data_IF_089607503632
#
_entry.id   IF_089607503632
#
_cell.length_a   1.000
_cell.length_b   1.000
_cell.length_c   1.000
_cell.angle_alpha   90.00
_cell.angle_beta   90.00
_cell.angle_gamma   90.00
#
_symmetry.space_group_name_H-M   'P 1'
#
loop_
_entity.id
_entity.type
_entity.pdbx_description
1 polymer ?
#
# COMPACT_ATOMS: atom_id res chain seq x y z
N UNK A 1 0.34 3.70 -12.07
CA UNK A 1 0.69 4.71 -11.11
C UNK A 1 0.04 4.41 -9.99
N UNK A 2 1.45 4.48 -9.04
CA UNK A 2 1.59 4.12 -7.78
C UNK A 2 1.74 5.30 -6.76
N UNK A 3 1.00 5.57 -5.99
CA UNK A 3 0.50 7.07 -4.91
C UNK A 3 0.76 6.62 -3.12
N UNK A 4 1.90 6.81 -2.95
CA UNK A 4 1.67 6.79 -0.96
C UNK A 4 0.93 7.89 -0.70
N UNK A 5 0.21 7.34 0.43
CA UNK A 5 -0.68 8.01 1.15
C UNK A 5 -0.69 7.71 2.23
N UNK A 6 -1.31 8.56 3.28
CA UNK A 6 -1.65 9.09 4.74
C UNK A 6 -3.15 8.63 4.66
N UNK A 7 -3.67 7.62 5.59
CA UNK A 7 -5.40 7.57 5.73
C UNK A 7 -5.85 8.54 6.84
N UNK A 8 -6.98 9.40 6.76
CA UNK A 8 -7.52 10.25 7.67
C UNK A 8 -8.74 9.02 8.60
N UNK A 9 -8.68 7.83 8.84
CA UNK A 9 -9.55 7.19 9.29
C UNK A 9 -10.65 5.95 8.08
N UNK A 10 -10.83 6.53 6.99
CA UNK A 10 -11.76 6.72 6.81
C UNK A 10 -11.57 5.54 5.28
N UNK A 11 -10.54 5.15 5.13
CA UNK A 11 -9.99 4.00 3.93
C UNK A 11 -10.03 2.75 4.83
N UNK A 12 -10.63 1.93 3.62
CA UNK A 12 -10.46 0.25 3.77
C UNK A 12 -9.63 -0.40 2.77
N UNK A 13 -8.59 -1.09 3.64
CA UNK A 13 -7.86 -1.68 2.70
C UNK A 13 -8.66 -2.78 1.37
N UNK A 14 -8.18 -2.71 0.24
CA UNK A 14 -8.82 -3.24 -0.93
C UNK A 14 -8.23 -5.00 -0.56
N UNK A 15 -7.10 -5.24 0.36
CA UNK A 15 -6.76 -6.86 0.55
C UNK A 15 -7.36 -7.14 1.63
N UNK A 16 -7.18 -6.80 2.68
CA UNK A 16 -8.00 -7.56 4.01
C UNK A 16 -8.90 -6.78 4.47
N UNK A 17 -9.77 -6.22 3.89
CA UNK A 17 -11.06 -5.18 4.03
C UNK A 17 -11.12 -4.38 5.28
N UNK A 18 -10.10 -4.39 6.18
CA UNK A 18 -9.84 -3.57 7.62
C UNK A 18 -9.92 -2.33 6.95
N UNK A 19 -10.52 -1.46 8.01
CA UNK A 19 -10.11 -0.09 8.21
C UNK A 19 -8.92 0.26 8.43
N UNK A 20 -8.18 1.55 7.61
CA UNK A 20 -6.72 1.89 7.63
C UNK A 20 -6.61 2.89 8.22
N UNK A 21 -6.23 3.06 9.72
CA UNK A 21 -6.42 4.11 11.07
C UNK A 21 -5.87 5.43 10.61
N UNK A 22 -6.47 6.14 10.95
CA UNK A 22 -5.46 7.73 10.90
C UNK A 22 -4.50 7.35 11.91
N UNK A 23 -3.33 7.78 12.09
CA UNK A 23 -2.67 8.80 10.84
C UNK A 23 -2.08 7.56 9.96
N UNK A 24 -2.32 6.51 9.59
CA UNK A 24 -1.74 4.92 9.03
C UNK A 24 -1.51 5.51 7.56
N UNK A 25 -0.06 4.85 6.88
CA UNK A 25 0.26 4.99 5.48
C UNK A 25 -0.83 3.72 4.53
N UNK A 26 -0.76 4.03 3.61
CA UNK A 26 -1.00 3.11 2.49
C UNK A 26 -0.98 3.42 1.21
N UNK A 27 -0.95 2.11 -0.04
CA UNK A 27 -0.52 2.33 -1.41
C UNK A 27 -1.85 2.61 -2.00
N UNK A 28 -2.08 3.37 -2.86
CA UNK A 28 -3.23 3.50 -3.96
C UNK A 28 -2.38 3.18 -5.24
N UNK A 29 -2.73 2.10 -5.89
CA UNK A 29 -2.45 1.52 -7.52
C UNK A 29 -4.07 1.40 -7.90
N UNK A 30 -3.24 1.26 -9.72
CA UNK A 30 -4.43 0.77 -10.47
C UNK A 30 -4.07 -1.11 -10.54
N UNK A 31 -4.74 -1.48 -10.37
CA UNK A 31 -4.93 -3.66 -10.54
C UNK A 31 -5.45 -3.26 -11.45
N UNK A 32 -5.36 -4.54 -12.86
CA UNK A 32 -6.57 -5.35 -13.06
C UNK A 32 -5.57 -6.56 -13.02
N UNK A 33 -6.61 -7.74 -12.81
CA UNK A 33 -6.15 -9.39 -12.52
C UNK A 33 -5.14 -9.67 -11.41
N UNK A 34 -4.88 -8.88 -10.60
CA UNK A 34 -4.23 -8.73 -9.45
C UNK A 34 -2.56 -8.10 -9.72
N UNK A 35 -2.12 -7.52 -10.84
CA UNK A 35 -1.20 -7.12 -11.21
C UNK A 35 -1.66 -5.61 -11.56
N UNK A 36 -0.25 -4.54 -11.27
CA UNK A 36 -0.29 -3.26 -11.78
C UNK A 36 -0.42 -2.83 -13.18
N UNK A 37 -1.80 -2.18 -13.31
CA UNK A 37 -2.21 -2.11 -14.88
C UNK A 37 -2.28 -0.84 -14.93
N UNK A 38 -2.02 -0.05 -15.65
CA UNK A 38 -2.78 1.41 -15.89
C UNK A 38 -4.12 1.91 -16.34
N UNK A 39 -4.45 0.74 -16.93
CA UNK A 39 -6.06 1.19 -17.27
C UNK A 39 -6.86 -0.04 -15.91
N UNK A 40 -5.90 -0.20 -15.22
CA UNK A 40 -6.68 -0.75 -14.14
C UNK A 40 -7.62 0.03 -12.74
N UNK A 41 -8.49 -0.72 -12.07
CA UNK A 41 -9.14 -0.01 -11.23
C UNK A 41 -8.16 0.17 -10.02
N UNK A 42 -8.56 1.82 -9.23
CA UNK A 42 -7.42 2.14 -8.21
C UNK A 42 -8.07 1.22 -7.05
N UNK A 43 -6.81 0.76 -6.27
CA UNK A 43 -6.90 -0.24 -5.26
C UNK A 43 -6.64 0.44 -4.06
N UNK A 44 -6.73 0.05 -2.48
CA UNK A 44 -6.02 1.02 -1.42
C UNK A 44 -5.30 -0.09 -0.93
N UNK A 45 -4.04 -0.36 -0.48
CA UNK A 45 -3.90 -1.26 0.32
C UNK A 45 -2.92 -0.96 1.65
N UNK A 46 -3.17 -1.32 2.83
CA UNK A 46 -2.62 -1.08 4.02
C UNK A 46 -1.40 -1.58 3.95
N UNK A 47 -0.13 -1.03 4.33
CA UNK A 47 1.39 -1.43 4.30
C UNK A 47 1.54 -3.03 4.97
N UNK A 48 0.77 -3.82 5.72
CA UNK A 48 1.09 -5.11 5.45
C UNK A 48 0.62 -6.01 4.28
N UNK A 49 -0.57 -5.51 3.79
CA UNK A 49 -1.43 -5.77 2.28
C UNK A 49 -0.11 -5.96 1.00
N UNK A 50 0.12 -4.45 1.61
CA UNK A 50 1.73 -4.15 0.17
C UNK A 50 2.79 -5.21 0.58
N UNK A 51 3.44 -5.24 1.72
CA UNK A 51 4.23 -6.11 2.26
C UNK A 51 4.26 -7.73 1.52
N UNK A 52 2.90 -8.52 2.05
CA UNK A 52 2.40 -9.61 1.56
C UNK A 52 2.39 -10.03 -0.27
N UNK A 53 2.22 -8.28 -1.02
CA UNK A 53 1.70 -8.19 -2.67
C UNK A 53 3.43 -8.23 -3.11
N UNK A 54 4.00 -7.45 -2.26
CA UNK A 54 5.45 -7.45 -2.91
C UNK A 54 5.90 -5.79 -3.23
N UNK A 55 4.72 -5.12 -3.06
CA UNK A 55 4.50 -3.49 -3.09
C UNK A 55 5.09 -2.95 -2.13
N UNK A 56 5.84 -3.41 -1.21
CA UNK A 56 6.53 -2.57 -0.45
C UNK A 56 7.54 -3.97 0.36
N UNK A 57 8.87 -3.37 0.50
CA UNK A 57 9.51 -3.83 1.69
C UNK A 57 10.22 -2.98 2.55
N UNK A 58 10.61 -3.83 3.82
CA UNK A 58 11.25 -2.90 4.67
C UNK A 58 12.92 -3.25 4.20
N UNK A 59 13.61 -2.14 4.09
CA UNK A 59 15.07 -1.69 3.85
C UNK A 59 16.09 -1.35 5.17
N UNK A 60 17.02 -2.17 5.28
CA UNK A 60 17.81 -1.52 6.59
C UNK A 60 18.99 -0.73 5.88
N UNK A 61 18.78 0.60 6.27
CA UNK A 61 19.77 1.66 5.34
C UNK A 61 20.26 2.43 7.06
N UNK A 62 21.53 1.71 7.23
CA UNK A 62 22.36 3.12 8.43
C UNK A 62 21.89 3.08 9.57
N UNK A 63 21.15 1.33 9.72
CA UNK A 63 20.98 0.64 11.19
C UNK A 63 19.30 0.81 11.19
N UNK A 64 18.81 1.52 10.60
CA UNK A 64 17.26 1.98 10.35
C UNK A 64 16.93 1.39 9.79
N UNK A 65 15.46 0.65 9.92
CA UNK A 65 14.52 -0.31 9.02
C UNK A 65 13.60 1.00 8.77
N UNK A 66 13.70 1.29 6.89
CA UNK A 66 12.77 2.62 6.17
C UNK A 66 12.04 1.28 5.42
N UNK A 67 10.57 1.82 5.26
CA UNK A 67 9.69 0.98 4.27
C UNK A 67 9.64 1.99 3.60
N UNK A 68 9.78 1.16 2.14
CA UNK A 68 10.05 1.64 0.80
C UNK A 68 9.33 0.61 -0.17
N UNK A 69 8.15 1.83 -0.69
CA UNK A 69 7.38 1.12 -1.49
C UNK A 69 8.01 1.22 -2.70
N UNK A 70 7.56 0.06 -3.83
CA UNK A 70 8.08 -0.14 -5.24
C UNK A 70 7.10 -0.05 -6.17
#
# INVERSE_FOLDING_TARGET
>A
MRRGCVSLGEIKCDGCKKPIPYPDRYLAINEKGGKEDEEGDTKRYCVECCLKKGYAQYKEEKGEKILTFF
#
